data_IF_786629282413
#
_entry.id   IF_786629282413
#
_cell.length_a   1.000
_cell.length_b   1.000
_cell.length_c   1.000
_cell.angle_alpha   90.00
_cell.angle_beta   90.00
_cell.angle_gamma   90.00
#
_symmetry.space_group_name_H-M   'P 1'
#
loop_
_entity.id
_entity.type
_entity.pdbx_description
1 polymer ?
#
# COMPACT_ATOMS: atom_id res chain seq x y z
N UNK A 1 13.29 21.79 12.66
CA UNK A 1 13.13 20.38 12.92
C UNK A 1 14.57 20.12 13.03
N UNK A 2 14.88 19.44 14.68
CA UNK A 2 16.34 19.60 14.76
C UNK A 2 16.91 18.07 14.35
N UNK A 3 17.76 17.68 13.63
CA UNK A 3 18.32 17.07 12.94
C UNK A 3 20.20 16.30 13.69
N UNK A 4 19.61 15.44 14.08
CA UNK A 4 21.65 14.59 14.09
C UNK A 4 22.59 14.05 13.05
N UNK A 5 23.28 13.95 12.77
CA UNK A 5 24.25 13.74 11.94
C UNK A 5 24.85 12.51 12.42
N UNK A 6 24.96 11.12 11.69
CA UNK A 6 25.72 10.03 12.30
C UNK A 6 26.52 9.95 11.17
N UNK A 7 27.76 9.39 11.04
CA UNK A 7 28.50 8.90 10.18
C UNK A 7 27.79 7.19 9.62
N UNK A 8 27.85 6.81 8.37
CA UNK A 8 27.27 5.81 7.62
C UNK A 8 28.00 4.60 8.57
N UNK A 9 29.29 4.38 8.48
CA UNK A 9 29.54 3.29 9.64
C UNK A 9 29.24 3.23 11.17
N UNK A 10 28.97 4.21 11.73
CA UNK A 10 27.88 4.51 13.10
C UNK A 10 26.64 3.60 12.62
N UNK A 11 25.76 4.36 12.06
CA UNK A 11 24.57 4.25 11.86
C UNK A 11 24.35 2.76 11.36
N UNK A 12 25.30 2.27 10.54
CA UNK A 12 25.13 0.67 10.07
C UNK A 12 25.14 0.09 11.20
N UNK A 13 25.93 -0.04 12.17
CA UNK A 13 26.29 -0.70 13.62
C UNK A 13 24.77 -0.76 14.84
N UNK A 14 24.11 0.59 14.49
CA UNK A 14 23.40 0.76 15.22
C UNK A 14 21.76 0.70 14.60
N UNK A 15 21.73 0.78 13.43
CA UNK A 15 20.72 1.15 12.65
C UNK A 15 19.33 0.72 13.10
N UNK A 16 19.08 -0.22 13.76
CA UNK A 16 17.95 -0.60 14.35
C UNK A 16 17.34 -0.13 15.53
N UNK A 17 18.27 0.37 16.17
CA UNK A 17 18.18 1.11 17.67
C UNK A 17 17.95 2.77 17.25
N UNK A 18 18.37 3.38 15.77
CA UNK A 18 18.45 4.14 15.32
C UNK A 18 16.91 4.47 14.83
N UNK A 19 16.31 3.09 14.46
CA UNK A 19 14.82 3.43 14.04
C UNK A 19 13.87 3.65 15.13
N UNK A 20 14.41 2.89 16.05
CA UNK A 20 13.46 2.70 17.63
C UNK A 20 13.06 4.14 17.76
N UNK A 21 14.49 5.17 17.77
CA UNK A 21 14.30 6.18 18.64
C UNK A 21 13.46 7.38 17.97
N UNK A 22 13.15 7.42 16.65
CA UNK A 22 12.09 8.12 16.36
C UNK A 22 12.08 9.69 16.12
N UNK A 23 13.61 9.42 15.69
CA UNK A 23 14.43 10.58 15.52
C UNK A 23 14.31 10.84 13.89
N UNK A 24 15.11 12.11 13.72
CA UNK A 24 15.80 12.51 12.41
C UNK A 24 16.90 12.54 12.43
N UNK A 25 17.83 11.52 11.18
CA UNK A 25 19.14 11.86 11.11
C UNK A 25 19.47 11.76 10.24
N UNK A 26 20.34 12.62 10.20
CA UNK A 26 21.31 12.55 8.45
C UNK A 26 22.49 11.88 8.36
N UNK A 27 22.52 11.13 7.33
CA UNK A 27 23.38 9.43 7.83
C UNK A 27 24.32 10.27 6.23
N UNK A 28 25.95 10.79 6.79
CA UNK A 28 27.09 11.45 5.98
C UNK A 28 27.84 10.35 6.06
N UNK A 29 28.78 10.07 4.12
CA UNK A 29 29.81 9.00 4.32
C UNK A 29 30.75 9.95 3.31
N UNK A 30 32.06 10.00 3.68
CA UNK A 30 33.23 10.72 3.62
C UNK A 30 32.48 12.26 3.88
N UNK A 31 32.14 12.75 5.07
CA UNK A 31 32.16 14.00 5.23
C UNK A 31 30.69 14.67 4.35
N UNK A 32 30.34 13.97 3.51
CA UNK A 32 29.06 14.46 2.72
C UNK A 32 27.96 13.72 3.48
N UNK A 33 26.61 14.62 3.49
CA UNK A 33 25.38 13.96 3.93
C UNK A 33 24.95 13.09 2.15
N UNK A 34 24.84 11.76 2.72
CA UNK A 34 24.04 11.06 1.77
C UNK A 34 22.74 10.67 1.72
N UNK A 35 22.05 10.40 3.32
CA UNK A 35 21.04 10.10 3.59
C UNK A 35 20.31 10.61 4.56
N UNK A 36 18.64 10.68 4.89
CA UNK A 36 18.21 10.56 5.78
C UNK A 36 17.34 9.55 6.20
N UNK A 37 17.43 9.17 7.34
CA UNK A 37 16.69 8.71 7.85
C UNK A 37 15.91 9.04 9.05
N UNK A 38 14.50 9.32 8.96
CA UNK A 38 13.46 9.83 9.45
C UNK A 38 12.43 8.80 9.79
N UNK A 39 11.33 9.47 10.63
CA UNK A 39 10.40 8.44 10.83
C UNK A 39 9.07 9.17 10.28
N UNK A 40 8.49 8.31 9.57
CA UNK A 40 7.40 7.50 8.66
C UNK A 40 6.29 9.46 8.59
N UNK A 41 6.08 8.81 10.22
CA UNK A 41 5.16 10.58 10.23
C UNK A 41 5.66 11.61 9.96
N UNK A 42 7.13 12.23 10.09
CA UNK A 42 7.61 13.44 10.05
C UNK A 42 7.98 13.54 8.16
N UNK A 43 8.47 12.13 7.85
CA UNK A 43 8.22 12.41 6.41
C UNK A 43 6.85 12.41 5.66
N UNK A 44 6.18 11.87 6.14
CA UNK A 44 4.69 12.42 5.74
C UNK A 44 3.96 13.76 5.57
N UNK A 45 4.53 14.31 6.99
CA UNK A 45 4.54 16.03 7.44
C UNK A 45 5.07 16.75 6.14
N UNK A 46 5.94 16.33 5.71
CA UNK A 46 6.91 17.18 4.96
C UNK A 46 6.33 16.95 3.26
N UNK A 47 5.96 15.90 2.82
CA UNK A 47 5.00 15.39 1.64
C UNK A 47 3.93 16.09 1.66
N UNK A 48 3.39 15.85 2.78
CA UNK A 48 1.97 16.01 2.99
C UNK A 48 0.99 17.51 3.37
N UNK A 49 1.67 18.15 3.41
CA UNK A 49 1.20 19.69 3.86
C UNK A 49 -0.25 19.94 2.91
N UNK A 50 -1.47 19.67 3.60
CA UNK A 50 -2.85 19.82 2.99
C UNK A 50 -3.11 19.14 2.39
N UNK A 51 -2.87 17.47 2.81
CA UNK A 51 -3.07 16.53 2.11
C UNK A 51 -4.70 15.98 2.42
N UNK A 52 -5.84 15.84 1.78
CA UNK A 52 -7.27 15.06 1.95
C UNK A 52 -6.72 13.72 2.52
N UNK A 53 -7.71 13.07 3.53
CA UNK A 53 -7.63 11.42 4.17
C UNK A 53 -8.18 10.69 2.90
N UNK A 54 -7.04 10.50 1.71
CA UNK A 54 -7.49 9.55 1.17
C UNK A 54 -6.85 7.88 1.27
N UNK A 55 -7.41 6.95 0.77
CA UNK A 55 -7.11 5.36 1.40
C UNK A 55 -5.67 5.49 0.53
N UNK A 56 -4.81 4.53 0.81
CA UNK A 56 -3.77 4.04 0.01
C UNK A 56 -4.25 2.67 -1.11
N UNK A 57 -3.48 2.29 -2.29
CA UNK A 57 -3.67 1.82 -3.00
C UNK A 57 -2.66 0.39 -3.29
N UNK A 58 -3.09 -0.34 -3.12
CA UNK A 58 -2.09 -1.70 -3.65
C UNK A 58 -2.47 -1.94 -4.53
N UNK A 59 -1.36 -2.10 -5.55
CA UNK A 59 -1.27 -2.91 -6.76
C UNK A 59 -0.81 -4.44 -6.48
N UNK A 60 -0.98 -5.24 -6.68
CA UNK A 60 -0.81 -6.87 -6.16
C UNK A 60 -0.15 -7.03 -7.87
N UNK A 61 1.16 -7.65 -7.83
CA UNK A 61 1.51 -8.32 -9.32
C UNK A 61 2.85 -9.11 -9.17
N UNK A 62 2.89 -9.98 -7.67
CA UNK A 62 3.81 -10.77 -7.95
C UNK A 62 3.87 -11.96 -8.34
N UNK A 63 2.74 -12.23 -9.06
CA UNK A 63 2.02 -13.41 -10.28
C UNK A 63 2.72 -12.69 -11.26
N UNK A 64 3.23 -13.85 -12.23
CA UNK A 64 3.26 -13.41 -13.53
C UNK A 64 1.87 -12.55 -14.26
N UNK A 65 2.21 -11.26 -15.14
CA UNK A 65 1.45 -10.54 -15.86
C UNK A 65 1.79 -10.29 -17.19
N UNK A 66 0.83 -10.86 -18.21
CA UNK A 66 1.26 -10.35 -19.65
C UNK A 66 1.50 -8.75 -19.81
N UNK A 67 2.58 -8.09 -20.33
CA UNK A 67 2.56 -6.91 -20.81
C UNK A 67 1.35 -5.71 -20.63
N UNK A 68 0.17 -6.54 -21.66
CA UNK A 68 -0.84 -5.86 -22.39
C UNK A 68 -2.13 -5.65 -20.94
N UNK A 69 -2.27 -6.70 -20.38
CA UNK A 69 -3.10 -6.18 -18.58
C UNK A 69 -2.13 -5.44 -17.73
N UNK A 70 -0.51 -5.32 -17.67
CA UNK A 70 0.27 -4.55 -16.98
C UNK A 70 -0.18 -2.94 -17.42
N UNK A 71 0.00 -2.82 -18.30
CA UNK A 71 -0.59 -1.38 -19.16
C UNK A 71 -1.78 -1.16 -18.53
N UNK A 72 -2.54 -2.03 -19.41
CA UNK A 72 -3.85 -1.45 -19.03
C UNK A 72 -4.35 -0.94 -17.68
N UNK A 73 -3.87 -1.97 -16.48
CA UNK A 73 -4.18 -1.70 -14.93
C UNK A 73 -3.23 -0.26 -14.56
N UNK A 74 -1.93 0.05 -14.88
CA UNK A 74 -1.28 1.09 -14.96
C UNK A 74 -1.74 2.39 -15.33
N UNK A 75 -2.22 1.93 -16.70
CA UNK A 75 -3.14 3.39 -16.91
C UNK A 75 -4.23 3.52 -16.46
N UNK A 76 -5.32 2.32 -15.78
CA UNK A 76 -6.50 3.07 -14.98
C UNK A 76 -5.71 2.84 -13.36
N UNK A 77 -4.50 3.21 -13.22
CA UNK A 77 -4.37 3.94 -11.59
C UNK A 77 -3.89 5.24 -11.56
N UNK A 78 -2.83 5.39 -12.54
CA UNK A 78 -2.19 6.41 -12.80
C UNK A 78 -3.64 7.94 -13.00
N UNK A 79 -4.38 6.73 -14.03
CA UNK A 79 -5.86 7.93 -13.87
C UNK A 79 -6.15 8.34 -13.03
N UNK A 80 -6.18 7.61 -11.78
CA UNK A 80 -7.32 7.51 -10.20
C UNK A 80 -6.05 8.00 -9.60
N UNK A 81 -4.97 8.55 -10.08
CA UNK A 81 -3.90 8.82 -9.03
C UNK A 81 -4.39 9.60 -7.69
N UNK A 82 -5.49 10.94 -8.27
CA UNK A 82 -5.47 11.70 -7.11
C UNK A 82 -6.19 11.22 -6.23
N UNK A 83 -7.05 10.48 -6.72
CA UNK A 83 -8.48 9.75 -5.12
C UNK A 83 -7.23 8.82 -4.46
N UNK A 84 -6.42 8.73 -4.55
CA UNK A 84 -5.31 7.94 -3.43
C UNK A 84 -3.99 8.42 -2.87
N UNK A 85 -3.82 8.29 -1.13
CA UNK A 85 -2.74 8.96 -0.54
C UNK A 85 -1.48 8.78 -1.04
N UNK A 86 -1.36 6.85 -1.71
CA UNK A 86 -0.09 6.45 -2.26
C UNK A 86 -0.55 5.62 -2.96
N UNK A 87 0.69 5.08 -4.06
CA UNK A 87 0.54 3.78 -4.67
C UNK A 87 1.50 2.68 -4.15
N UNK A 88 1.19 1.42 -3.86
CA UNK A 88 2.05 0.65 -3.31
C UNK A 88 2.05 -0.65 -4.07
N UNK A 89 3.10 -0.63 -5.28
CA UNK A 89 3.65 -2.21 -5.99
C UNK A 89 4.07 -3.24 -5.18
N UNK A 90 3.02 -4.03 -5.26
CA UNK A 90 3.88 -5.29 -4.74
C UNK A 90 4.15 -6.35 -5.91
N UNK A 91 5.70 -6.19 -6.23
CA UNK A 91 5.84 -7.14 -7.39
C UNK A 91 6.94 -8.47 -6.81
N UNK A 92 6.55 -9.15 -7.89
CA UNK A 92 7.74 -10.27 -8.26
C UNK A 92 8.99 -10.19 -9.07
N UNK A 93 9.83 -11.26 -9.47
CA UNK A 93 10.59 -11.47 -9.98
C UNK A 93 10.79 -10.83 -11.34
N UNK A 94 9.89 -11.42 -11.79
CA UNK A 94 8.84 -11.20 -13.36
C UNK A 94 7.81 -10.08 -13.65
N UNK A 95 7.78 -9.24 -12.30
CA UNK A 95 7.26 -8.31 -12.78
C UNK A 95 7.60 -6.85 -12.45
N UNK A 96 8.91 -7.11 -11.70
CA UNK A 96 9.58 -5.91 -11.26
C UNK A 96 10.16 -4.97 -12.67
N UNK A 97 9.77 -5.13 -13.62
CA UNK A 97 9.79 -4.51 -15.23
C UNK A 97 9.03 -3.44 -14.92
N UNK A 98 7.47 -3.85 -14.59
CA UNK A 98 6.45 -3.19 -14.56
C UNK A 98 6.88 -1.87 -13.43
N UNK A 99 7.52 -1.76 -12.26
CA UNK A 99 7.36 -0.85 -11.38
C UNK A 99 7.56 0.79 -12.14
N UNK A 100 8.09 1.16 -13.15
CA UNK A 100 8.42 2.34 -13.58
C UNK A 100 6.90 2.59 -13.82
N UNK A 101 5.85 2.00 -14.70
CA UNK A 101 4.81 1.74 -14.99
C UNK A 101 3.87 3.56 -13.64
N UNK A 102 3.89 3.21 -12.35
CA UNK A 102 2.89 4.29 -11.62
C UNK A 102 3.79 5.31 -11.76
N UNK A 103 3.02 6.05 -12.09
CA UNK A 103 3.42 7.50 -12.27
C UNK A 103 3.22 8.56 -11.39
N UNK A 104 2.38 7.75 -10.00
CA UNK A 104 1.77 8.85 -9.02
C UNK A 104 2.77 9.49 -8.24
N UNK A 105 2.14 10.33 -7.35
CA UNK A 105 2.76 11.41 -6.41
C UNK A 105 3.28 10.66 -5.18
N UNK A 106 3.13 9.43 -4.69
CA UNK A 106 3.88 8.51 -4.22
C UNK A 106 3.92 7.29 -4.09
N UNK A 107 5.23 6.42 -4.99
CA UNK A 107 4.90 4.93 -5.09
C UNK A 107 5.76 4.21 -4.63
N UNK A 108 5.21 3.45 -3.69
CA UNK A 108 6.03 2.45 -2.99
C UNK A 108 6.34 0.85 -3.53
N UNK A 109 7.51 0.50 -3.82
CA UNK A 109 7.17 -0.97 -4.22
C UNK A 109 8.08 -1.83 -3.73
N UNK A 110 7.70 -2.80 -3.75
CA UNK A 110 7.58 -3.82 -2.94
C UNK A 110 8.04 -5.52 -3.11
N UNK A 111 9.34 -5.65 -3.32
CA UNK A 111 9.20 -7.11 -3.55
C UNK A 111 8.79 -8.13 -2.75
N UNK A 112 7.95 -8.89 -3.31
CA UNK A 112 7.97 -10.24 -3.20
C UNK A 112 8.35 -11.78 -3.55
N UNK A 113 9.31 -12.24 -2.70
CA UNK A 113 10.37 -13.17 -3.51
C UNK A 113 9.54 -14.73 -3.14
N UNK A 114 8.53 -14.26 -2.42
CA UNK A 114 7.78 -15.80 -2.46
C UNK A 114 6.20 -15.96 -3.28
N UNK A 115 6.36 -15.29 -4.89
CA UNK A 115 5.74 -15.06 -5.35
C UNK A 115 4.56 -16.36 -5.95
N UNK A 116 5.14 -17.53 -5.41
CA UNK A 116 4.07 -19.05 -5.34
C UNK A 116 2.82 -18.89 -4.37
N UNK A 117 3.33 -18.25 -2.87
CA UNK A 117 2.44 -18.10 -2.28
C UNK A 117 1.28 -17.35 -2.17
N UNK A 118 0.36 -18.12 -1.38
CA UNK A 118 -1.09 -17.38 -1.39
C UNK A 118 -1.02 -16.17 -1.30
N UNK A 119 -1.92 -14.84 -2.10
CA UNK A 119 -2.39 -13.56 -2.32
C UNK A 119 -2.47 -12.73 -1.59
N UNK A 120 -3.34 -13.15 -0.09
CA UNK A 120 -2.62 -12.79 1.45
C UNK A 120 -1.16 -12.44 1.91
N UNK A 121 -0.04 -13.29 1.04
CA UNK A 121 1.44 -12.35 1.63
C UNK A 121 2.02 -11.47 0.91
N UNK A 122 1.51 -11.35 -0.48
CA UNK A 122 1.26 -9.55 -0.62
C UNK A 122 0.42 -8.59 -0.56
N UNK A 123 -0.57 -9.18 0.21
CA UNK A 123 -1.24 -8.33 0.89
C UNK A 123 -0.67 -7.58 2.04
N UNK A 124 -0.28 -8.71 2.81
CA UNK A 124 0.64 -8.44 4.32
C UNK A 124 1.68 -7.51 4.08
N UNK A 125 2.71 -7.95 2.85
CA UNK A 125 3.67 -6.65 2.53
C UNK A 125 3.15 -5.61 1.76
N UNK A 126 2.13 -5.34 1.76
CA UNK A 126 1.53 -3.81 1.16
C UNK A 126 1.16 -3.52 2.24
N UNK A 127 0.50 -4.16 3.63
CA UNK A 127 -0.07 -3.65 4.77
C UNK A 127 1.42 -2.89 5.53
N UNK A 128 2.49 -3.67 5.76
CA UNK A 128 3.58 -3.03 6.22
C UNK A 128 4.39 -1.76 5.54
N UNK A 129 3.70 -1.72 3.85
CA UNK A 129 4.16 -0.71 3.60
C UNK A 129 3.51 0.73 3.49
N UNK A 130 2.04 1.00 4.15
CA UNK A 130 1.63 1.83 5.07
C UNK A 130 1.96 2.51 5.78
N UNK A 131 1.43 3.84 5.87
CA UNK A 131 1.93 4.42 6.78
C UNK A 131 0.88 4.94 8.12
N UNK A 132 1.47 4.73 9.16
CA UNK A 132 0.59 5.30 10.76
C UNK A 132 -0.80 6.11 10.64
N UNK A 133 -1.15 7.01 9.32
CA UNK A 133 -1.81 8.22 9.17
C UNK A 133 -2.92 7.12 7.97
N UNK A 134 -2.38 5.80 7.56
CA UNK A 134 -3.37 5.17 6.36
C UNK A 134 -4.74 4.62 7.07
N UNK A 135 -5.62 5.32 6.93
CA UNK A 135 -7.34 4.14 7.11
C UNK A 135 -7.47 3.15 6.66
N UNK A 136 -7.29 3.35 5.21
CA UNK A 136 -7.93 2.49 4.23
C UNK A 136 -6.91 2.12 3.34
N UNK A 137 -6.76 0.64 3.01
CA UNK A 137 -6.00 -0.09 1.97
C UNK A 137 -7.01 -0.35 1.14
N UNK A 138 -6.98 -0.10 -0.55
CA UNK A 138 -7.89 -0.66 -1.20
C UNK A 138 -6.71 -1.31 -2.01
N UNK A 139 -7.01 -2.47 -2.85
CA UNK A 139 -6.48 -3.45 -3.00
C UNK A 139 -6.95 -4.18 -4.65
N UNK A 140 -6.15 -4.08 -5.96
CA UNK A 140 -6.11 -4.76 -6.89
C UNK A 140 -5.29 -5.59 -7.61
N UNK A 141 -5.31 -6.46 -8.40
CA UNK A 141 -4.19 -7.07 -9.18
C UNK A 141 -3.64 -6.49 -10.12
N UNK A 142 -2.49 -6.47 -10.76
CA UNK A 142 -1.79 -5.88 -12.03
C UNK A 142 -2.53 -6.73 -13.09
N UNK A 143 -3.09 -8.27 -12.96
CA UNK A 143 -3.20 -8.68 -13.57
C UNK A 143 -5.09 -8.61 -14.20
N UNK A 144 -5.38 -8.44 -13.27
CA UNK A 144 -6.96 -7.86 -13.36
C UNK A 144 -7.35 -6.14 -13.63
N UNK A 145 -6.99 -6.11 -15.27
CA UNK A 145 -7.41 -4.19 -15.40
C UNK A 145 -8.76 -4.03 -14.34
N UNK A 146 -8.42 -2.81 -13.47
CA UNK A 146 -9.94 -2.57 -12.47
C UNK A 146 -10.87 -1.46 -14.16
N UNK A 147 -11.96 -1.67 -14.18
CA UNK A 147 -12.80 -0.59 -15.08
C UNK A 147 -12.57 0.81 -15.02
N UNK A 148 -13.02 1.09 -16.12
CA UNK A 148 -12.61 3.11 -15.93
C UNK A 148 -13.41 3.27 -14.63
N UNK A 149 -12.83 4.27 -14.08
CA UNK A 149 -13.71 4.95 -12.95
C UNK A 149 -13.82 3.98 -11.44
N UNK A 150 -13.63 2.71 -11.56
CA UNK A 150 -13.73 2.20 -10.78
C UNK A 150 -12.88 2.25 -9.65
N UNK A 151 -11.95 2.33 -9.53
CA UNK A 151 -10.80 3.23 -8.38
C UNK A 151 -11.48 4.24 -7.94
N UNK A 152 -11.73 5.36 -8.31
CA UNK A 152 -12.31 6.68 -7.89
C UNK A 152 -13.36 5.69 -7.41
N UNK A 153 -14.35 5.79 -7.45
CA UNK A 153 -15.39 5.29 -7.17
C UNK A 153 -15.39 4.52 -5.94
N UNK A 154 -14.30 3.32 -5.75
CA UNK A 154 -13.97 2.75 -4.57
C UNK A 154 -13.73 3.66 -3.36
N UNK A 155 -12.22 4.46 -3.91
CA UNK A 155 -11.57 5.38 -3.13
C UNK A 155 -12.94 6.46 -2.28
N UNK A 156 -14.01 7.02 -3.17
CA UNK A 156 -14.85 7.32 -2.61
C UNK A 156 -16.04 6.73 -1.28
N UNK A 157 -16.13 5.32 -1.68
CA UNK A 157 -16.64 4.67 -1.12
C UNK A 157 -16.49 3.81 0.54
N UNK A 158 -14.81 4.22 0.43
CA UNK A 158 -13.95 4.70 1.51
C UNK A 158 -14.41 5.23 2.51
N UNK A 159 -14.65 6.75 1.98
CA UNK A 159 -15.12 7.54 2.91
C UNK A 159 -16.83 7.18 2.90
N UNK A 160 -17.44 6.61 2.61
CA UNK A 160 -18.75 6.57 3.44
C UNK A 160 -18.47 5.44 4.11
N UNK A 161 -18.21 4.32 3.88
CA UNK A 161 -17.01 3.61 4.79
C UNK A 161 -16.85 3.77 6.53
N UNK A 162 -15.78 4.77 6.18
CA UNK A 162 -15.76 5.85 7.27
C UNK A 162 -16.38 5.97 8.21
N UNK A 163 -17.69 7.16 7.32
CA UNK A 163 -18.86 7.43 8.05
C UNK A 163 -19.61 6.99 9.21
N UNK A 164 -20.03 5.44 8.06
CA UNK A 164 -20.80 4.10 8.43
C UNK A 164 -20.25 3.19 9.82
N UNK A 165 -18.75 3.74 10.26
CA UNK A 165 -17.87 2.88 10.36
C UNK A 165 -18.28 0.80 10.24
N UNK A 166 -17.94 1.36 9.02
CA UNK A 166 -17.90 -0.01 8.28
C UNK A 166 -16.33 -0.26 8.01
N UNK A 167 -15.88 -1.52 7.68
CA UNK A 167 -14.46 -1.44 7.37
C UNK A 167 -14.17 -2.12 5.97
N UNK A 168 -15.12 -3.02 5.95
CA UNK A 168 -14.57 -3.87 4.24
C UNK A 168 -15.93 -2.79 3.08
N UNK A 169 -15.12 -2.70 1.76
CA UNK A 169 -15.48 -2.42 0.85
C UNK A 169 -15.28 -3.21 -0.32
N UNK A 170 -16.44 -3.74 -0.93
CA UNK A 170 -16.51 -4.89 -1.93
C UNK A 170 -17.08 -4.38 -3.14
N UNK A 171 -16.26 -4.51 -4.37
CA UNK A 171 -16.54 -4.20 -5.72
C UNK A 171 -17.71 -5.22 -5.90
N UNK A 172 -18.53 -4.83 -6.65
CA UNK A 172 -20.06 -6.16 -7.44
C UNK A 172 -19.48 -5.31 -8.78
N UNK A 173 -19.33 -6.52 -9.58
CA UNK A 173 -19.97 -6.46 -11.26
C UNK A 173 -20.72 -7.41 -11.60
N UNK A 174 -21.95 -7.22 -12.12
CA UNK A 174 -23.03 -7.85 -11.97
C UNK A 174 -23.79 -9.03 -11.21
N UNK A 175 -23.81 -8.10 -9.76
CA UNK A 175 -24.08 -8.45 -8.53
C UNK A 175 -23.07 -9.61 -8.05
N UNK A 176 -21.83 -10.24 -8.63
CA UNK A 176 -20.92 -10.67 -8.22
C UNK A 176 -20.00 -9.96 -7.28
N UNK A 177 -18.95 -10.45 -5.74
CA UNK A 177 -17.91 -9.79 -5.85
C UNK A 177 -17.00 -10.51 -6.73
N UNK A 178 -16.01 -8.63 -7.10
CA UNK A 178 -14.52 -8.41 -7.85
C UNK A 178 -14.32 -7.38 -7.27
N UNK A 179 -12.63 -7.23 -7.62
CA UNK A 179 -11.83 -6.30 -6.95
C UNK A 179 -11.90 -5.08 -7.77
N UNK A 180 -11.25 -4.18 -7.35
CA UNK A 180 -10.77 -4.17 -6.02
C UNK A 180 -11.62 -3.88 -4.84
N UNK A 181 -10.98 -3.94 -3.79
CA UNK A 181 -11.52 -4.17 -2.65
C UNK A 181 -10.60 -3.04 -1.22
N UNK A 182 -11.31 -3.05 -1.01
CA UNK A 182 -10.77 -2.19 0.67
C UNK A 182 -11.11 -2.77 1.80
N UNK A 183 -9.84 -2.09 2.61
CA UNK A 183 -9.98 -2.71 3.97
C UNK A 183 -9.74 -1.50 5.24
N UNK A 184 -10.47 -1.66 5.93
CA UNK A 184 -9.77 -0.27 6.78
C UNK A 184 -9.08 -1.24 7.84
N UNK A 185 -8.06 -0.12 8.26
CA UNK A 185 -7.01 -0.09 9.53
C UNK A 185 -7.01 -1.13 10.67
N UNK A 186 -7.89 -1.11 11.10
CA UNK A 186 -8.77 -2.23 12.12
C UNK A 186 -9.05 -3.82 11.75
N UNK A 187 -8.51 -3.81 10.22
CA UNK A 187 -7.92 -5.37 10.25
C UNK A 187 -6.30 -5.53 9.87
N UNK A 188 -5.72 -4.41 10.23
CA UNK A 188 -4.65 -4.60 9.54
C UNK A 188 -4.25 -5.78 10.71
N UNK A 189 -3.66 -5.57 11.95
CA UNK A 189 -3.17 -6.13 12.87
C UNK A 189 -3.85 -7.89 12.77
N UNK A 190 -5.11 -8.17 12.16
CA UNK A 190 -5.43 -9.42 11.40
C UNK A 190 -5.09 -9.91 10.39
N UNK A 191 -4.80 -8.97 9.68
CA UNK A 191 -4.51 -9.66 8.25
C UNK A 191 -2.68 -9.94 8.59
N UNK A 192 -2.15 -9.52 9.08
CA UNK A 192 -0.89 -9.45 9.81
C UNK A 192 -0.50 -11.10 10.13
N UNK A 193 -1.64 -11.26 11.05
CA UNK A 193 -1.90 -12.67 12.22
C UNK A 193 -2.40 -13.74 11.45
N UNK A 194 -3.21 -13.60 10.50
CA UNK A 194 -3.70 -14.66 9.64
C UNK A 194 -2.76 -15.56 8.91
N UNK A 195 -3.13 -16.68 9.25
CA UNK A 195 -2.04 -17.89 8.41
C UNK A 195 -2.20 -17.89 7.45
N UNK A 196 -1.44 -18.22 6.38
CA UNK A 196 -1.84 -17.80 4.89
C UNK A 196 -2.38 -18.78 3.76
N UNK A 197 -3.22 -19.74 4.56
CA UNK A 197 -4.42 -20.73 4.25
C UNK A 197 -5.54 -20.23 4.34
N UNK A 198 -5.76 -20.00 5.73
CA UNK A 198 -6.82 -19.22 5.27
C UNK A 198 -7.68 -17.69 4.37
N UNK A 199 -6.71 -17.31 4.30
CA UNK A 199 -6.41 -16.09 3.32
C UNK A 199 -8.03 -15.07 3.87
N UNK A 200 -8.09 -14.24 2.98
CA UNK A 200 -8.86 -13.29 2.83
C UNK A 200 -10.46 -13.50 2.85
N UNK A 201 -10.80 -14.81 2.22
CA UNK A 201 -11.93 -14.87 2.43
C UNK A 201 -12.58 -15.65 3.92
N UNK A 202 -11.65 -15.81 4.57
CA UNK A 202 -11.90 -15.94 6.15
C UNK A 202 -12.20 -15.08 6.65
N UNK A 203 -11.30 -14.07 6.84
CA UNK A 203 -11.86 -12.28 6.97
C UNK A 203 -12.92 -11.54 6.39
N UNK A 204 -13.85 -11.91 5.18
CA UNK A 204 -14.37 -11.39 4.38
C UNK A 204 -15.87 -12.35 5.14
N UNK A 205 -15.62 -13.51 5.62
CA UNK A 205 -17.08 -14.28 6.49
C UNK A 205 -17.31 -14.09 7.94
N UNK A 206 -15.96 -13.60 8.28
CA UNK A 206 -15.72 -13.72 9.88
C UNK A 206 -16.58 -11.74 9.86
N UNK A 207 -16.66 -11.38 9.29
CA UNK A 207 -17.17 -9.45 9.49
C UNK A 207 -18.24 -9.02 8.42
N UNK A 208 -18.90 -9.98 8.25
CA UNK A 208 -20.37 -9.61 6.77
C UNK A 208 -20.90 -8.89 6.95
N UNK A 209 -21.32 -8.25 8.35
CA UNK A 209 -21.62 -7.12 8.83
C UNK A 209 -21.07 -5.81 8.84
N UNK A 210 -19.59 -5.83 8.69
CA UNK A 210 -18.89 -4.64 8.46
C UNK A 210 -18.70 -4.76 6.51
N UNK A 211 -19.39 -4.74 6.04
CA UNK A 211 -19.38 -4.96 4.46
C UNK A 211 -19.74 -3.65 3.89
N UNK A 212 -19.20 -3.05 2.71
CA UNK A 212 -20.17 -2.04 1.92
C UNK A 212 -20.13 -3.01 0.60
N UNK A 213 -21.28 -2.88 -0.26
CA UNK A 213 -20.80 -3.04 -1.84
C UNK A 213 -20.64 -1.85 -2.30
N UNK A 214 -20.06 -1.91 -3.29
CA UNK A 214 -19.36 -0.62 -4.21
C UNK A 214 -19.90 -0.93 -5.70
#
# INVERSE_FOLDING_TARGET
MFCKVENATKARKKFLQLIDEKKTYIISKDSIARAVLMPVEAYEKFIAAGRKKLPALAVLGARDCGRKKALETASAVNSAGEHFSKIIFVYGPETEKYAGLFKTGETRIVCNEKPQMPIITSLKLAVSALSPGDDFLVFCFLSKPPAKNMLGKMSRKTALARKNRKGIVITTVNKRPTHPVAMSKKYFKMLLSTRKELGIPYIIRKFQKDIIYS
#
